data_IF_225809603499
#
_entry.id   IF_225809603499
#
_cell.length_a   1.000
_cell.length_b   1.000
_cell.length_c   1.000
_cell.angle_alpha   90.00
_cell.angle_beta   90.00
_cell.angle_gamma   90.00
#
_symmetry.space_group_name_H-M   'P 1'
#
loop_
_entity.id
_entity.type
_entity.pdbx_description
1 polymer ?
#
# COMPACT_ATOMS: atom_id res chain seq x y z
N UNK A 1 -22.17 -6.88 -0.84
CA UNK A 1 -20.43 -6.85 -1.39
C UNK A 1 -19.94 -7.47 -0.26
N UNK A 2 -19.50 -8.95 -0.36
CA UNK A 2 -19.00 -9.62 0.96
C UNK A 2 -17.21 -9.31 0.55
N UNK A 3 -16.71 -8.27 1.48
CA UNK A 3 -15.03 -8.29 1.68
C UNK A 3 -15.20 -8.80 2.98
N UNK A 4 -13.77 -9.12 2.37
CA UNK A 4 -12.98 -10.18 3.18
C UNK A 4 -11.74 -9.02 3.63
N UNK A 5 -11.51 -9.00 4.71
CA UNK A 5 -10.02 -8.43 5.23
C UNK A 5 -8.91 -9.43 5.32
N UNK A 6 -7.77 -9.30 4.71
CA UNK A 6 -6.67 -10.10 4.89
C UNK A 6 -5.55 -9.48 5.16
N UNK A 7 -4.31 -9.71 5.75
CA UNK A 7 -3.13 -9.18 5.42
C UNK A 7 -2.39 -9.40 4.76
N UNK A 8 -1.89 -8.46 4.24
CA UNK A 8 -0.53 -8.21 2.90
C UNK A 8 0.29 -9.42 2.72
N UNK A 9 0.82 -9.68 1.70
CA UNK A 9 1.85 -10.51 1.55
C UNK A 9 2.69 -9.73 0.46
N UNK A 10 3.94 -10.49 0.18
CA UNK A 10 4.68 -9.56 -0.74
C UNK A 10 4.34 -9.92 -2.04
N UNK A 11 3.59 -10.29 -2.75
CA UNK A 11 2.97 -10.71 -4.01
C UNK A 11 1.68 -9.47 -4.07
N UNK A 12 1.50 -8.16 -2.85
CA UNK A 12 0.84 -7.39 -3.48
C UNK A 12 1.46 -5.98 -3.57
N UNK A 13 2.58 -6.41 -3.65
CA UNK A 13 3.34 -4.97 -3.61
C UNK A 13 2.93 -4.18 -4.97
N UNK A 14 2.60 -4.75 -5.84
CA UNK A 14 2.13 -4.28 -7.05
C UNK A 14 0.35 -3.31 -7.24
N UNK A 15 -0.26 -3.97 -6.85
CA UNK A 15 -1.72 -3.67 -6.60
C UNK A 15 -1.26 -2.36 -5.29
N UNK A 16 -0.93 -2.22 -4.23
CA UNK A 16 -0.61 -1.17 -3.26
C UNK A 16 0.48 -0.14 -3.90
N UNK A 17 1.40 -0.20 -4.59
CA UNK A 17 2.29 0.53 -5.01
C UNK A 17 1.09 1.39 -6.30
N UNK A 18 0.41 0.94 -7.00
CA UNK A 18 -0.71 1.26 -8.16
C UNK A 18 -1.28 2.54 -7.27
N UNK A 19 -2.22 1.98 -6.21
CA UNK A 19 -3.32 2.91 -5.22
C UNK A 19 -2.41 4.14 -4.82
N UNK A 20 -1.33 3.62 -4.30
CA UNK A 20 -0.29 4.77 -3.51
C UNK A 20 0.52 5.76 -4.81
N UNK A 21 0.81 5.43 -5.73
CA UNK A 21 0.81 6.06 -6.89
C UNK A 21 -0.45 7.15 -7.36
N UNK A 22 -1.51 6.73 -7.43
CA UNK A 22 -2.41 7.43 -8.71
C UNK A 22 -3.07 8.28 -7.37
N UNK A 23 -2.81 9.70 -8.55
CA UNK A 23 -3.34 11.24 -7.88
C UNK A 23 -4.38 11.39 -7.41
N UNK A 24 -5.49 10.91 -7.82
CA UNK A 24 -7.25 11.08 -7.32
C UNK A 24 -7.14 10.39 -6.17
N UNK A 25 -7.07 9.49 -6.12
CA UNK A 25 -7.10 8.41 -5.09
C UNK A 25 -6.56 9.19 -3.65
N UNK A 26 -4.97 9.53 -3.79
CA UNK A 26 -4.04 9.87 -2.46
C UNK A 26 -4.49 11.22 -2.20
N UNK A 27 -5.25 12.02 -3.14
CA UNK A 27 -5.72 13.56 -2.88
C UNK A 27 -6.49 13.43 -1.98
N UNK A 28 -6.90 12.20 -1.12
CA UNK A 28 -7.96 12.20 -0.18
C UNK A 28 -6.99 11.64 1.36
N UNK A 29 -6.45 10.90 0.57
CA UNK A 29 -5.21 10.29 1.91
C UNK A 29 -4.49 11.41 2.88
N UNK A 30 -3.40 11.79 1.63
CA UNK A 30 -2.64 12.44 2.29
C UNK A 30 -2.28 13.35 1.41
N UNK A 31 -3.07 13.67 0.10
CA UNK A 31 -2.61 14.75 -0.69
C UNK A 31 -1.27 14.39 -1.63
N UNK A 32 -0.29 13.24 -1.55
CA UNK A 32 1.26 13.43 -1.64
C UNK A 32 1.10 11.63 -3.07
N UNK A 33 1.48 11.76 -3.78
CA UNK A 33 1.77 10.31 -4.42
C UNK A 33 3.26 10.12 -4.00
N UNK A 34 3.23 8.55 -3.70
CA UNK A 34 4.27 7.94 -3.45
C UNK A 34 5.39 7.81 -4.59
N UNK A 35 6.60 7.45 -4.68
CA UNK A 35 7.14 6.78 -5.50
C UNK A 35 7.33 5.64 -4.85
N UNK A 36 8.22 4.86 -6.11
CA UNK A 36 8.05 3.49 -5.67
C UNK A 36 9.24 3.18 -4.45
N UNK A 37 9.66 3.81 -4.66
CA UNK A 37 10.91 3.89 -3.14
C UNK A 37 10.43 4.59 -1.46
N UNK A 38 9.48 5.10 -1.83
CA UNK A 38 8.67 5.04 -0.47
C UNK A 38 7.57 4.16 -0.71
N UNK A 39 6.75 3.67 -1.20
CA UNK A 39 6.22 2.85 -1.91
C UNK A 39 6.79 1.43 -1.07
N UNK A 40 7.63 1.06 -1.34
CA UNK A 40 8.72 -0.19 -0.97
C UNK A 40 9.02 -0.06 0.51
N UNK A 41 9.42 1.01 0.52
CA UNK A 41 10.19 1.03 2.36
C UNK A 41 8.48 0.98 3.33
N UNK A 42 7.58 1.81 3.01
CA UNK A 42 6.27 1.95 3.89
C UNK A 42 5.95 0.06 3.48
N UNK A 43 5.47 -0.35 2.83
CA UNK A 43 4.89 -1.94 2.33
C UNK A 43 5.73 -2.48 3.31
N UNK A 44 7.17 -2.67 3.33
CA UNK A 44 8.46 -3.47 3.79
C UNK A 44 7.65 -3.49 5.53
N UNK A 45 7.50 -2.48 5.66
CA UNK A 45 7.35 -2.03 7.44
C UNK A 45 5.84 -2.55 8.07
N UNK A 46 4.69 -2.49 6.40
CA UNK A 46 3.52 -3.37 6.83
C UNK A 46 4.23 -5.18 7.26
N UNK A 47 4.64 -5.60 6.02
CA UNK A 47 4.93 -6.41 5.86
C UNK A 47 5.66 -7.27 7.24
N UNK A 48 6.04 -6.46 7.83
CA UNK A 48 7.08 -6.65 9.10
C UNK A 48 6.16 -6.59 10.37
N UNK A 49 4.79 -6.36 10.19
CA UNK A 49 4.26 -6.30 11.65
C UNK A 49 3.03 -7.42 11.19
N UNK A 50 3.16 -8.02 10.11
CA UNK A 50 2.71 -9.38 9.96
C UNK A 50 3.04 -11.12 10.81
N UNK A 51 4.56 -10.02 11.18
CA UNK A 51 5.21 -11.58 12.40
C UNK A 51 5.34 -11.12 13.13
N UNK A 52 4.75 -10.27 13.62
CA UNK A 52 3.98 -10.08 14.79
C UNK A 52 2.92 -10.25 15.48
#
# INVERSE_FOLDING_TARGET
MDITLVKYIEDDFDSFKRMVSDEETMRFITGIVWTEDDARIQFAAMLQMNTQ
#
